data_IF_077075338237
#
_entry.id   IF_077075338237
#
_cell.length_a   1.000
_cell.length_b   1.000
_cell.length_c   1.000
_cell.angle_alpha   90.00
_cell.angle_beta   90.00
_cell.angle_gamma   90.00
#
_symmetry.space_group_name_H-M   'P 1'
#
loop_
_entity.id
_entity.type
_entity.pdbx_description
1 polymer ?
#
# COMPACT_ATOMS: atom_id res chain seq x y z
N UNK A 1 13.65 8.54 -2.17
CA UNK A 1 12.04 7.94 -2.72
C UNK A 1 11.50 6.54 -1.75
N UNK A 2 11.11 7.44 -0.54
CA UNK A 2 10.55 6.56 0.30
C UNK A 2 9.25 6.08 0.46
N UNK A 3 8.48 4.63 0.32
CA UNK A 3 7.92 4.14 0.95
C UNK A 3 7.04 4.45 2.27
N UNK A 4 5.89 4.39 2.36
CA UNK A 4 5.35 4.46 4.04
C UNK A 4 4.95 3.25 4.63
N UNK A 5 5.35 2.18 3.90
CA UNK A 5 5.16 0.58 4.37
C UNK A 5 6.68 -0.12 3.85
N UNK A 6 7.79 -1.19 4.54
CA UNK A 6 8.40 -2.11 4.12
C UNK A 6 7.52 -2.70 2.69
N UNK A 7 8.06 -2.65 1.83
CA UNK A 7 7.81 -3.07 0.54
C UNK A 7 8.49 -4.61 0.52
N UNK A 8 9.58 -4.90 1.35
CA UNK A 8 9.82 -6.57 1.79
C UNK A 8 9.74 -7.28 2.65
N UNK A 9 9.48 -8.78 2.56
CA UNK A 9 9.16 -9.11 4.06
C UNK A 9 10.22 -10.33 3.98
N UNK A 10 11.03 -10.00 4.89
CA UNK A 10 12.30 -10.69 4.56
C UNK A 10 13.32 -10.49 3.11
N UNK A 11 13.69 -11.86 2.76
CA UNK A 11 13.94 -11.51 1.28
C UNK A 11 13.00 -11.47 0.09
N UNK A 12 12.18 -11.61 0.36
CA UNK A 12 10.86 -11.59 -0.77
C UNK A 12 9.66 -10.30 -0.66
N UNK A 13 9.81 -9.60 -1.89
CA UNK A 13 9.05 -8.95 -2.10
C UNK A 13 9.49 -7.39 -3.01
N UNK A 14 9.22 -6.54 -2.35
CA UNK A 14 9.81 -5.41 -3.29
C UNK A 14 8.67 -4.78 -4.70
N UNK A 15 9.05 -3.65 -5.37
CA UNK A 15 8.55 -3.64 -6.43
C UNK A 15 9.12 -3.95 -7.94
N UNK A 16 9.54 -4.93 -8.58
CA UNK A 16 9.49 -4.89 -9.91
C UNK A 16 8.95 -4.69 -10.66
N UNK A 17 8.19 -3.00 -11.20
CA UNK A 17 7.41 -2.36 -12.36
C UNK A 17 8.11 -1.61 -13.20
N UNK A 18 7.39 -1.18 -14.51
CA UNK A 18 8.11 0.16 -15.14
C UNK A 18 8.07 0.90 -14.21
N UNK A 19 8.70 2.49 -14.29
CA UNK A 19 8.58 2.88 -13.98
C UNK A 19 7.60 4.34 -13.89
N UNK A 20 6.46 4.17 -14.97
CA UNK A 20 5.62 4.55 -15.28
C UNK A 20 4.31 4.05 -14.07
N UNK A 21 4.41 3.09 -13.63
CA UNK A 21 3.26 2.71 -12.29
C UNK A 21 3.90 3.14 -11.09
N UNK A 22 5.70 3.61 -11.03
CA UNK A 22 5.32 3.95 -9.64
C UNK A 22 4.77 4.94 -9.11
N UNK A 23 3.75 5.67 -9.64
CA UNK A 23 3.05 7.25 -8.94
C UNK A 23 1.71 6.48 -8.57
N UNK A 24 1.38 5.48 -9.32
CA UNK A 24 0.26 5.16 -8.89
C UNK A 24 0.68 3.80 -8.09
N UNK A 25 1.31 3.14 -7.48
CA UNK A 25 1.40 2.38 -6.73
C UNK A 25 1.80 3.35 -5.44
N UNK A 26 2.46 4.29 -5.40
CA UNK A 26 2.43 5.20 -3.90
C UNK A 26 1.41 5.91 -4.28
N UNK A 27 0.25 6.17 -4.88
CA UNK A 27 -0.82 6.59 -4.49
C UNK A 27 -1.85 5.41 -3.82
N UNK A 28 -1.58 4.55 -4.45
CA UNK A 28 -2.32 2.90 -3.59
C UNK A 28 -1.90 2.72 -1.95
N UNK A 29 -0.69 2.88 -2.01
CA UNK A 29 0.00 3.08 -0.47
C UNK A 29 -0.77 3.67 0.29
N UNK A 30 -0.65 5.64 -0.19
CA UNK A 30 -1.08 6.52 0.84
C UNK A 30 -2.56 5.95 0.88
N UNK A 31 -3.54 5.61 -0.34
CA UNK A 31 -4.63 5.73 0.14
C UNK A 31 -5.23 4.14 1.25
N UNK A 32 -4.28 3.54 1.11
CA UNK A 32 -4.74 2.38 1.89
C UNK A 32 -4.03 2.72 3.30
N UNK A 33 -3.27 3.61 3.25
CA UNK A 33 -2.72 3.59 5.07
C UNK A 33 -3.79 4.80 5.49
N UNK A 34 -4.29 5.39 4.78
CA UNK A 34 -5.38 6.43 5.15
C UNK A 34 -6.90 5.68 5.71
N UNK A 35 -7.24 4.46 4.54
CA UNK A 35 -8.48 3.94 4.90
C UNK A 35 -7.88 2.32 5.95
N UNK A 36 -6.85 2.05 6.30
CA UNK A 36 -6.52 0.94 7.20
C UNK A 36 -7.23 2.22 8.46
N UNK A 37 -6.65 3.38 8.25
CA UNK A 37 -7.06 3.99 9.46
C UNK A 37 -8.32 4.73 9.77
N UNK A 38 -9.36 4.65 8.86
CA UNK A 38 -10.46 5.08 8.81
C UNK A 38 -11.83 3.72 9.46
N UNK A 39 -12.48 4.37 10.11
CA UNK A 39 -13.08 3.13 10.72
C UNK A 39 -14.54 2.66 10.63
N UNK A 40 -14.92 3.60 9.66
CA UNK A 40 -16.53 2.55 8.62
C UNK A 40 -15.66 2.35 7.88
N UNK A 41 -14.26 2.51 7.19
CA UNK A 41 -14.12 1.84 5.91
C UNK A 41 -13.62 0.32 6.29
N UNK A 42 -12.83 0.34 7.80
CA UNK A 42 -12.77 -1.12 8.40
C UNK A 42 -14.06 -1.94 8.40
N UNK A 43 -14.61 -1.13 9.21
CA UNK A 43 -15.95 -2.18 9.32
C UNK A 43 -16.95 -2.33 8.43
N UNK A 44 -16.98 -1.90 7.04
CA UNK A 44 -17.55 -2.68 5.67
C UNK A 44 -16.84 -3.39 4.81
N UNK A 45 -15.37 -3.40 4.65
CA UNK A 45 -14.71 -4.31 4.30
C UNK A 45 -14.78 -5.83 5.37
N UNK A 46 -15.37 -6.48 4.16
CA UNK A 46 -15.64 -7.87 4.47
C UNK A 46 -14.39 -8.54 4.62
N UNK A 47 -13.89 -8.93 6.18
CA UNK A 47 -12.82 -9.18 6.37
C UNK A 47 -11.46 -9.24 6.23
N UNK A 48 -10.30 -8.08 6.51
CA UNK A 48 -8.98 -9.10 6.87
C UNK A 48 -9.31 -10.88 7.37
#
# INVERSE_FOLDING_TARGET
MSTLLNPYFGEFGGMYVPQILMPALRQLEEAFVSAQKDRPFRRNSPTC
#
